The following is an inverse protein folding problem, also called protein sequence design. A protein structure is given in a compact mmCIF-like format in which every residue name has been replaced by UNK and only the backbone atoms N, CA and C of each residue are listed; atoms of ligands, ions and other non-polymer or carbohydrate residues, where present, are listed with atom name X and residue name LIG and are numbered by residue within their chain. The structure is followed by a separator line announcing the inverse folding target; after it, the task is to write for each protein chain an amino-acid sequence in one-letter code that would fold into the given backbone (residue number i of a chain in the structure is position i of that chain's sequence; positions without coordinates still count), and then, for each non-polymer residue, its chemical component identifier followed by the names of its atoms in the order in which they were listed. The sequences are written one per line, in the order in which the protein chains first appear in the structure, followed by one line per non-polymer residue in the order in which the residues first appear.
data_IF_402616057891
#
_entry.id   IF_402616057891
#
_cell.length_a   1.000
_cell.length_b   1.000
_cell.length_c   1.000
_cell.angle_alpha   90.00
_cell.angle_beta   90.00
_cell.angle_gamma   90.00
#
_symmetry.space_group_name_H-M   'P 1'
#
loop_
_entity.id
_entity.type
_entity.pdbx_description
1 polymer ?
#
# COMPACT_ATOMS: atom_id res chain seq x y z
N UNK A 1 0.80 9.59 32.60
CA UNK A 1 0.78 8.65 32.18
C UNK A 1 -1.11 8.44 31.86
N UNK A 2 -1.05 7.85 30.17
CA UNK A 2 -2.29 8.18 29.68
C UNK A 2 -3.04 6.50 30.26
N UNK A 3 -4.26 6.34 30.38
CA UNK A 3 -5.25 5.76 30.81
C UNK A 3 -5.30 4.59 29.57
N UNK A 4 -5.32 3.29 29.95
CA UNK A 4 -5.75 2.36 28.63
C UNK A 4 -6.93 3.15 27.65
N UNK A 5 -7.93 3.67 28.44
CA UNK A 5 -9.07 3.72 27.88
C UNK A 5 -8.61 5.34 27.22
N UNK A 6 -8.06 6.45 27.06
CA UNK A 6 -7.25 7.49 26.48
C UNK A 6 -6.61 7.35 25.55
N UNK A 7 -5.90 6.06 24.97
CA UNK A 7 -5.30 5.60 23.89
C UNK A 7 -5.64 4.93 23.16
N UNK A 8 -7.25 4.13 23.43
CA UNK A 8 -8.51 3.55 22.79
C UNK A 8 -9.14 4.56 22.22
N UNK A 9 -9.65 5.51 23.06
CA UNK A 9 -10.36 6.67 22.06
C UNK A 9 -9.56 7.64 21.43
N UNK A 10 -8.14 7.60 21.54
CA UNK A 10 -7.56 8.51 20.64
C UNK A 10 -7.36 7.36 19.35
N UNK A 11 -7.25 6.33 19.16
CA UNK A 11 -7.28 5.89 17.77
C UNK A 11 -8.26 5.81 17.54
N UNK A 12 -9.11 5.06 18.20
CA UNK A 12 -10.28 5.60 17.23
C UNK A 12 -11.14 6.95 17.19
N UNK A 13 -10.61 8.14 17.42
CA UNK A 13 -10.83 8.87 16.66
C UNK A 13 -9.88 9.41 15.45
N UNK A 14 -8.96 8.72 15.27
CA UNK A 14 -8.08 9.01 14.13
C UNK A 14 -8.32 8.14 13.64
N UNK A 15 -9.16 7.19 13.45
CA UNK A 15 -9.70 6.35 12.57
C UNK A 15 -11.02 6.71 11.63
N UNK A 16 -11.72 7.50 12.83
CA UNK A 16 -13.16 8.48 12.29
C UNK A 16 -12.15 9.60 11.37
N UNK A 17 -11.54 10.23 12.15
CA UNK A 17 -10.76 11.45 10.52
C UNK A 17 -10.43 10.77 9.74
N UNK A 18 -9.25 9.48 9.69
CA UNK A 18 -8.94 8.76 8.57
C UNK A 18 -10.41 8.42 7.47
N UNK A 19 -11.27 7.37 8.13
CA UNK A 19 -12.85 7.51 7.48
C UNK A 19 -13.19 8.27 6.89
N UNK A 20 -13.01 9.61 7.55
CA UNK A 20 -14.44 11.11 6.95
C UNK A 20 -13.41 11.36 5.70
N UNK A 21 -12.17 11.39 5.84
CA UNK A 21 -11.29 12.15 5.04
C UNK A 21 -10.90 11.16 3.06
N UNK A 22 -10.72 9.93 3.68
CA UNK A 22 -11.10 8.89 2.50
C UNK A 22 -12.22 8.79 1.95
N UNK A 23 -13.08 8.80 2.43
CA UNK A 23 -14.87 8.57 1.87
C UNK A 23 -14.72 10.51 1.05
N UNK A 24 -14.45 11.56 1.52
CA UNK A 24 -14.42 12.55 0.85
C UNK A 24 -13.32 12.65 -0.72
N UNK A 25 -12.08 12.18 -0.68
CA UNK A 25 -11.35 11.78 -1.76
C UNK A 25 -12.14 10.40 -2.65
N UNK A 26 -12.26 9.50 -1.88
CA UNK A 26 -12.92 8.48 -2.83
C UNK A 26 -13.93 8.17 -3.67
N UNK A 27 -14.97 8.70 -2.89
CA UNK A 27 -16.28 8.88 -3.47
C UNK A 27 -16.55 9.20 -4.82
N UNK A 28 -15.93 10.52 -4.65
CA UNK A 28 -16.65 10.85 -6.35
C UNK A 28 -15.93 10.26 -7.28
N UNK A 29 -14.85 9.60 -7.15
CA UNK A 29 -13.64 8.47 -8.09
C UNK A 29 -14.72 7.44 -8.14
N UNK A 30 -15.23 6.74 -7.19
CA UNK A 30 -16.55 5.91 -7.10
C UNK A 30 -17.51 6.13 -7.96
N UNK A 31 -18.28 7.32 -7.45
CA UNK A 31 -19.44 7.93 -8.63
C UNK A 31 -19.26 8.08 -9.90
N UNK A 32 -18.21 8.23 -10.35
CA UNK A 32 -17.69 8.55 -11.90
C UNK A 32 -16.91 7.43 -12.37
N UNK A 33 -16.43 6.19 -11.80
CA UNK A 33 -16.00 5.17 -12.39
C UNK A 33 -17.61 4.37 -13.38
N UNK A 34 -16.68 4.36 -14.28
CA UNK A 34 -17.62 3.35 -15.62
C UNK A 34 -18.04 1.89 -15.35
N UNK A 35 -18.61 1.38 -14.75
CA UNK A 35 -19.08 -0.23 -13.94
C UNK A 35 -19.40 -0.67 -15.09
N UNK A 36 -19.85 0.13 -16.21
CA UNK A 36 -20.46 -0.78 -17.37
C UNK A 36 -19.43 -1.07 -18.52
N UNK A 37 -18.39 0.08 -18.69
CA UNK A 37 -17.09 -0.04 -19.48
C UNK A 37 -15.84 0.09 -18.28
N UNK A 38 -15.01 -0.18 -18.35
CA UNK A 38 -14.35 -0.69 -17.07
C UNK A 38 -13.46 -0.15 -17.67
N UNK A 39 -12.72 0.53 -18.92
CA UNK A 39 -11.90 0.97 -19.98
C UNK A 39 -10.50 1.47 -19.11
N UNK A 40 -9.61 0.73 -19.06
CA UNK A 40 -8.12 1.06 -18.81
C UNK A 40 -7.63 0.56 -17.15
N UNK A 41 -9.01 -0.31 -16.99
CA UNK A 41 -8.54 -1.20 -15.84
C UNK A 41 -9.24 -2.66 -16.22
N UNK A 42 -8.33 -3.46 -16.91
CA UNK A 42 -8.40 -4.77 -17.85
C UNK A 42 -8.56 -6.00 -16.30
N UNK A 43 -8.72 -5.45 -15.29
CA UNK A 43 -8.52 -6.36 -14.32
C UNK A 43 -10.02 -6.14 -13.60
N UNK A 44 -11.07 -5.19 -13.61
CA UNK A 44 -11.78 -4.93 -13.08
C UNK A 44 -13.04 -5.57 -13.30
N UNK A 45 -13.23 -6.11 -14.35
CA UNK A 45 -14.50 -7.17 -15.23
C UNK A 45 -14.34 -8.10 -14.96
N UNK A 46 -12.58 -8.92 -14.71
CA UNK A 46 -12.42 -10.20 -14.02
C UNK A 46 -12.98 -10.28 -12.22
N UNK A 47 -12.79 -9.12 -11.32
CA UNK A 47 -12.79 -9.18 -9.92
C UNK A 47 -14.70 -8.79 -9.93
N UNK A 48 -15.25 -8.39 -10.42
CA UNK A 48 -17.01 -8.31 -10.32
C UNK A 48 -17.20 -10.03 -10.72
N UNK A 49 -16.62 -10.42 -12.17
CA UNK A 49 -16.89 -11.81 -12.15
C UNK A 49 -17.03 -12.74 -11.15
N UNK A 50 -15.88 -12.57 -10.44
CA UNK A 50 -15.34 -13.48 -8.95
C UNK A 50 -16.15 -13.13 -8.11
N UNK A 51 -16.75 -11.96 -7.26
CA UNK A 51 -17.49 -11.42 -6.75
C UNK A 51 -18.90 -11.93 -7.07
N UNK A 52 -19.57 -12.86 -8.06
CA UNK A 52 -20.88 -13.33 -8.78
C UNK A 52 -20.44 -14.61 -9.06
N UNK A 53 -19.16 -15.19 -8.37
CA UNK A 53 -18.96 -16.79 -8.27
C UNK A 53 -18.07 -17.67 -9.78
N UNK A 54 -18.22 -16.95 -10.57
CA UNK A 54 -17.52 -16.94 -11.62
C UNK A 54 -15.91 -16.38 -11.99
N UNK A 55 -14.97 -18.13 -11.58
CA UNK A 55 -13.71 -17.96 -11.88
C UNK A 55 -13.24 -18.26 -12.85
N UNK A 56 -13.73 -18.19 -13.95
CA UNK A 56 -13.49 -18.45 -15.62
C UNK A 56 -13.15 -17.07 -15.96
N UNK A 57 -12.20 -16.93 -15.32
CA UNK A 57 -11.50 -15.56 -15.91
C UNK A 57 -9.31 -15.70 -15.81
N UNK A 58 -9.02 -14.79 -16.44
CA UNK A 58 -7.63 -15.05 -16.25
C UNK A 58 -6.67 -15.16 -15.58
N UNK A 59 -5.70 -16.37 -15.65
CA UNK A 59 -5.09 -17.13 -14.31
C UNK A 59 -4.68 -16.20 -13.83
N UNK A 60 -3.92 -14.52 -13.95
CA UNK A 60 -3.44 -13.18 -13.58
C UNK A 60 -4.38 -12.52 -12.71
N UNK A 61 -5.57 -13.28 -12.40
CA UNK A 61 -6.43 -12.56 -11.83
C UNK A 61 -7.03 -13.31 -10.66
N UNK A 62 -7.59 -14.82 -11.19
CA UNK A 62 -8.34 -15.69 -10.50
C UNK A 62 -7.59 -16.10 -9.16
N UNK A 63 -6.40 -15.64 -8.33
CA UNK A 63 -6.16 -16.29 -7.32
C UNK A 63 -6.09 -14.98 -5.95
N UNK A 64 -6.12 -13.87 -6.91
CA UNK A 64 -6.80 -12.79 -5.74
C UNK A 64 -8.18 -12.49 -5.16
N UNK A 65 -8.54 -13.69 -4.32
CA UNK A 65 -9.57 -14.22 -3.91
C UNK A 65 -10.55 -13.08 -2.96
N UNK A 66 -9.41 -12.81 -2.25
CA UNK A 66 -10.10 -11.84 -0.27
C UNK A 66 -10.90 -11.49 -0.76
N UNK A 67 -10.67 -10.23 -1.79
CA UNK A 67 -11.26 -8.87 -2.04
C UNK A 67 -12.98 -9.09 -2.59
N UNK A 68 -12.83 -9.98 -3.88
CA UNK A 68 -13.77 -10.33 -4.25
C UNK A 68 -15.19 -10.96 -3.19
N UNK A 69 -14.50 -12.13 -2.91
CA UNK A 69 -15.46 -12.81 -1.57
C UNK A 69 -15.51 -12.00 -0.52
N UNK A 70 -15.18 -11.18 0.32
CA UNK A 70 -15.57 -10.42 1.29
C UNK A 70 -16.76 -9.27 0.45
N UNK A 71 -16.73 -9.14 -0.90
CA UNK A 71 -17.73 -8.17 -1.83
C UNK A 71 -18.50 -9.33 -1.92
N UNK A 72 -18.81 -10.26 -2.21
CA UNK A 72 -20.02 -10.83 -2.21
C UNK A 72 -20.55 -10.98 -1.17
N UNK A 73 -20.08 -11.18 0.27
CA UNK A 73 -20.21 -11.43 1.84
C UNK A 73 -21.08 -9.99 2.06
N UNK A 74 -20.60 -9.05 1.59
CA UNK A 74 -21.16 -6.88 1.42
C UNK A 74 -21.97 -7.06 0.83
N UNK A 75 -22.62 -7.41 -0.31
CA UNK A 75 -23.25 -7.44 -1.04
C UNK A 75 -24.62 -8.12 -0.48
N UNK A 76 -24.54 -9.52 0.21
CA UNK A 76 -25.25 -10.13 0.85
C UNK A 76 -26.13 -9.38 1.80
N UNK A 77 -25.18 -9.20 2.67
CA UNK A 77 -25.71 -8.04 3.55
C UNK A 77 -26.67 -6.43 2.78
N UNK A 78 -26.38 -6.22 2.21
CA UNK A 78 -26.38 -4.65 1.85
C UNK A 78 -27.82 -4.99 0.75
N UNK A 79 -27.66 -6.16 -0.19
CA UNK A 79 -29.19 -6.09 -1.19
C UNK A 79 -30.62 -6.42 -0.23
N UNK A 80 -30.80 -6.99 0.53
CA UNK A 80 -31.95 -7.14 1.61
C UNK A 80 -32.04 -5.78 2.15
N UNK A 81 -31.38 -4.63 2.89
CA UNK A 81 -30.98 -3.58 3.69
C UNK A 81 -32.10 -2.30 2.36
N UNK A 82 -31.30 -2.54 1.18
CA UNK A 82 -31.29 -1.77 0.47
C UNK A 82 -32.25 -1.18 -0.73
N UNK A 83 -33.37 -0.96 -1.20
CA UNK A 83 -33.47 -0.95 -2.86
C UNK A 83 -32.73 -0.59 -3.64
N UNK A 84 -33.02 -1.96 -4.54
CA UNK A 84 -32.03 -1.73 -6.06
C UNK A 84 -32.25 -0.37 -6.94
N UNK A 85 -33.00 0.09 -6.64
CA UNK A 85 -33.25 1.63 -7.11
C UNK A 85 -32.31 2.80 -6.73
N UNK A 86 -32.26 2.74 -5.58
CA UNK A 86 -31.32 3.66 -4.90
C UNK A 86 -29.99 3.22 -4.82
N UNK A 87 -29.63 1.86 -5.50
CA UNK A 87 -28.73 1.31 -5.75
C UNK A 87 -28.21 2.14 -7.03
N UNK A 88 -28.85 1.44 -7.81
CA UNK A 88 -28.69 2.09 -9.48
C UNK A 88 -27.71 3.58 -9.32
N UNK A 89 -28.47 4.48 -8.68
CA UNK A 89 -27.24 5.52 -8.36
C UNK A 89 -25.53 5.52 -8.04
N UNK A 90 -25.42 4.24 -7.63
CA UNK A 90 -24.02 4.16 -7.31
C UNK A 90 -23.23 2.80 -8.33
N UNK A 91 -23.56 2.44 -9.46
CA UNK A 91 -23.62 1.52 -10.27
C UNK A 91 -23.96 -0.36 -9.75
N UNK A 92 -25.09 0.00 -8.91
CA UNK A 92 -25.51 -1.52 -8.63
C UNK A 92 -25.02 -1.63 -7.41
N UNK A 93 -25.31 -2.74 -7.05
CA UNK A 93 -24.73 -3.47 -5.31
C UNK A 93 -23.67 -3.75 -5.28
N UNK A 94 -23.26 -4.63 -6.35
CA UNK A 94 -21.66 -4.82 -6.38
C UNK A 94 -21.13 -3.68 -6.34
N UNK A 95 -21.21 -2.78 -7.02
CA UNK A 95 -19.96 -1.17 -6.74
C UNK A 95 -20.09 -1.21 -5.74
N UNK A 96 -20.97 -0.81 -5.08
CA UNK A 96 -20.76 -0.08 -3.40
C UNK A 96 -20.75 -1.23 -2.74
N UNK A 97 -20.75 -2.71 -3.34
CA UNK A 97 -19.93 -3.59 -1.81
C UNK A 97 -18.31 -3.78 -2.14
N UNK A 98 -18.14 -3.22 -3.12
CA UNK A 98 -16.51 -3.59 -3.55
C UNK A 98 -16.12 -1.87 -3.14
N UNK A 99 -16.72 -0.70 -3.47
CA UNK A 99 -16.19 0.25 -2.64
C UNK A 99 -16.60 0.11 -1.06
N UNK A 100 -17.24 -0.11 -0.49
CA UNK A 100 -17.64 -0.97 1.11
C UNK A 100 -15.89 -1.06 1.57
N UNK A 101 -15.65 -2.29 0.52
CA UNK A 101 -14.60 -3.34 1.17
C UNK A 101 -13.62 -2.44 1.04
N UNK A 102 -13.42 -2.13 -0.46
CA UNK A 102 -12.03 -1.19 -0.64
C UNK A 102 -11.96 0.19 0.41
N UNK A 103 -12.65 0.34 0.63
CA UNK A 103 -12.35 1.73 1.55
C UNK A 103 -12.59 1.51 2.65
N UNK A 104 -12.73 0.53 3.80
CA UNK A 104 -12.26 0.22 5.06
C UNK A 104 -11.16 -0.48 4.38
N UNK A 105 -10.44 -1.04 3.70
CA UNK A 105 -8.65 -1.95 4.00
C UNK A 105 -8.36 -0.56 3.50
N UNK A 106 -8.52 0.40 2.38
CA UNK A 106 -7.62 1.88 2.33
C UNK A 106 -7.54 2.96 3.50
N UNK A 107 -8.35 2.80 4.53
CA UNK A 107 -9.05 3.35 5.83
C UNK A 107 -7.88 2.72 6.64
N UNK A 108 -7.81 1.11 6.65
CA UNK A 108 -6.86 0.51 7.34
C UNK A 108 -5.59 1.02 7.23
N UNK A 109 -6.00 0.90 6.11
CA UNK A 109 -4.31 1.08 5.51
C UNK A 109 -3.51 2.70 6.04
N UNK A 110 -4.64 3.56 6.22
CA UNK A 110 -4.01 4.81 7.04
C UNK A 110 -3.99 4.65 8.32
N UNK A 111 -4.78 3.97 9.09
CA UNK A 111 -4.46 3.79 10.36
C UNK A 111 -3.26 3.14 10.65
N UNK A 112 -2.89 2.22 10.00
CA UNK A 112 -1.71 1.36 10.16
C UNK A 112 -0.05 2.18 9.81
N UNK A 113 -0.67 2.59 8.49
CA UNK A 113 0.57 3.67 8.54
C UNK A 113 0.64 5.35 9.31
N UNK A 114 -0.21 5.82 10.19
CA UNK A 114 -0.70 6.57 11.35
C UNK A 114 0.60 5.68 12.37
N UNK A 115 0.00 4.82 12.80
CA UNK A 115 0.39 4.17 13.65
C UNK A 115 2.08 3.80 13.55
N UNK A 116 2.33 3.49 12.00
CA UNK A 116 3.94 3.22 11.36
C UNK A 116 4.75 4.65 12.08
N UNK A 117 3.96 5.91 11.39
CA UNK A 117 4.77 6.89 11.38
C UNK A 117 4.59 7.26 12.50
N UNK A 118 3.94 7.13 14.14
CA UNK A 118 3.87 7.71 15.30
C UNK A 118 5.28 6.88 15.70
N UNK A 119 5.75 5.63 15.21
CA UNK A 119 6.89 4.23 15.81
C UNK A 119 8.15 5.13 15.27
N UNK A 120 8.10 5.87 14.21
CA UNK A 120 8.92 6.60 13.88
C UNK A 120 9.23 7.79 14.98
N UNK A 121 8.29 8.37 15.62
CA UNK A 121 8.75 9.60 16.15
C UNK A 121 8.31 10.63 15.51
N UNK A 122 7.43 10.66 14.43
CA UNK A 122 6.43 11.96 13.95
C UNK A 122 5.46 12.33 14.86
N UNK A 123 5.58 13.71 15.03
CA UNK A 123 4.25 14.32 15.74
C UNK A 123 2.95 14.06 15.17
N UNK A 124 1.62 13.93 15.99
CA UNK A 124 0.22 13.41 15.34
C UNK A 124 0.10 14.14 14.28
N UNK A 125 0.11 15.90 14.12
CA UNK A 125 -0.51 16.35 13.17
C UNK A 125 0.39 15.53 11.65
N UNK A 126 1.98 15.68 11.98
CA UNK A 126 3.11 15.13 10.57
C UNK A 126 2.55 13.57 10.12
N UNK A 127 2.30 12.78 11.34
CA UNK A 127 1.56 11.74 11.13
C UNK A 127 0.01 11.56 10.25
N UNK A 128 -0.91 12.46 10.84
CA UNK A 128 -1.71 12.60 9.94
C UNK A 128 -1.76 13.11 8.27
N UNK A 129 -0.93 14.06 8.01
CA UNK A 129 -0.46 14.93 7.16
C UNK A 129 0.41 13.27 5.88
N UNK A 130 1.12 12.48 6.70
CA UNK A 130 1.69 11.32 5.69
C UNK A 130 0.37 10.51 5.77
N UNK A 131 -1.03 10.19 6.50
CA UNK A 131 -1.89 9.70 5.96
C UNK A 131 -2.85 10.08 5.33
N UNK A 132 -2.82 11.78 5.02
CA UNK A 132 -3.48 12.36 4.36
C UNK A 132 -3.01 12.35 2.72
N UNK A 133 -1.84 12.76 2.52
CA UNK A 133 -0.44 12.20 1.44
C UNK A 133 -1.22 11.05 1.03
N UNK A 134 -0.76 10.01 1.39
CA UNK A 134 -1.17 8.18 1.09
C UNK A 134 -2.42 8.53 0.63
N UNK A 135 -3.80 9.14 1.22
CA UNK A 135 -4.97 8.62 0.89
C UNK A 135 -5.56 9.43 -0.34
N UNK A 136 -4.64 10.64 -0.32
CA UNK A 136 -4.79 11.88 -1.37
C UNK A 136 -4.05 11.59 -2.72
N UNK A 137 -3.36 10.19 -2.77
CA UNK A 137 -2.51 9.70 -3.90
C UNK A 137 -3.97 9.60 -4.87
N UNK A 138 -3.76 9.69 -6.37
CA UNK A 138 -4.31 8.88 -7.40
C UNK A 138 -4.87 7.72 -7.21
N UNK A 139 -3.50 6.74 -7.07
CA UNK A 139 -3.54 5.57 -7.11
C UNK A 139 -4.15 5.11 -6.21
N UNK A 140 -4.28 5.54 -4.65
CA UNK A 140 -4.83 5.06 -3.33
C UNK A 140 -6.59 5.32 -4.13
N UNK A 141 -7.28 6.91 -4.18
CA UNK A 141 -8.53 7.15 -4.82
C UNK A 141 -8.75 6.40 -5.89
N UNK A 142 -8.15 5.54 -6.70
CA UNK A 142 -8.43 4.24 -7.23
C UNK A 142 -8.96 3.50 -7.26
N UNK A 143 -7.53 3.19 -6.21
CA UNK A 143 -8.03 1.66 -5.47
C UNK A 143 -9.01 1.64 -4.51
N UNK A 144 -10.06 2.86 -4.28
CA UNK A 144 -10.88 3.03 -3.16
C UNK A 144 -12.23 2.96 -3.99
N UNK A 145 -12.02 3.34 -4.84
CA UNK A 145 -12.90 3.70 -5.92
C UNK A 145 -13.48 2.75 -6.92
N UNK A 146 -12.61 1.97 -7.15
CA UNK A 146 -12.62 1.06 -8.49
C UNK A 146 -12.54 -0.64 -8.04
N UNK A 147 -13.22 -1.52 -9.27
CA UNK A 147 -13.48 -3.18 -8.35
C UNK A 147 -11.91 -3.76 -8.90
N UNK A 148 -10.79 -3.09 -7.82
CA UNK A 148 -9.55 -3.69 -7.60
C UNK A 148 -9.49 -4.37 -6.35
N UNK A 149 -7.88 -5.00 -6.53
CA UNK A 149 -7.84 -5.74 -5.22
C UNK A 149 -6.29 -5.41 -4.26
N UNK A 150 -5.66 -3.89 -4.98
CA UNK A 150 -4.57 -3.20 -4.54
C UNK A 150 -4.77 -2.80 -3.16
N UNK A 151 -6.05 -2.45 -2.73
CA UNK A 151 -6.44 -1.95 -1.80
C UNK A 151 -5.78 -2.71 -0.34
N UNK A 152 -6.16 -4.37 -0.59
CA UNK A 152 -5.64 -5.35 0.81
C UNK A 152 -4.29 -5.25 0.29
N UNK A 153 -3.34 -5.11 -0.72
CA UNK A 153 -2.10 -5.27 -0.98
C UNK A 153 -2.01 -4.16 0.07
N UNK A 154 -2.20 -3.05 -0.56
CA UNK A 154 -1.34 -1.62 0.21
C UNK A 154 -1.32 -2.15 2.17
N UNK A 155 -2.54 -2.18 2.61
CA UNK A 155 -2.85 -3.06 3.61
C UNK A 155 -1.58 -4.07 4.47
N UNK A 156 -1.40 -5.16 3.38
CA UNK A 156 -0.91 -6.22 3.29
C UNK A 156 0.76 -5.46 3.34
N UNK A 157 1.16 -4.68 2.40
CA UNK A 157 2.49 -4.17 2.94
C UNK A 157 3.04 -3.21 4.33
N UNK A 158 2.06 -1.91 4.85
CA UNK A 158 1.94 -1.41 6.26
C UNK A 158 1.91 -2.33 7.24
N UNK A 159 1.35 -3.67 7.64
CA UNK A 159 1.28 -4.81 8.24
C UNK A 159 2.29 -5.04 8.26
N UNK A 160 3.23 -5.56 7.25
CA UNK A 160 4.29 -6.16 7.44
C UNK A 160 5.56 -4.96 8.14
N UNK A 161 5.34 -3.98 7.03
CA UNK A 161 6.54 -2.81 7.69
C UNK A 161 6.03 -2.46 9.08
N UNK A 162 5.14 -2.21 9.81
CA UNK A 162 4.07 -1.90 10.90
C UNK A 162 5.17 -3.22 12.24
N UNK A 163 4.85 -4.31 11.83
CA UNK A 163 5.36 -5.31 12.79
C UNK A 163 6.51 -5.66 12.65
N UNK A 164 7.15 -5.20 11.35
CA UNK A 164 8.73 -5.51 11.51
C UNK A 164 9.29 -4.27 12.27
N UNK A 165 9.03 -2.84 12.21
CA UNK A 165 9.20 -2.64 13.07
C UNK A 165 9.17 -2.27 14.60
N UNK A 166 7.91 -2.59 15.24
CA UNK A 166 7.71 -3.29 16.28
C UNK A 166 8.02 -4.45 16.71
N UNK A 167 8.56 -5.26 16.14
CA UNK A 167 9.33 -6.26 16.43
C UNK A 167 8.59 -7.25 16.32
N UNK A 168 7.16 -7.41 16.26
CA UNK A 168 5.99 -8.10 16.90
C UNK A 168 5.69 -9.50 15.89
N UNK A 169 6.77 -10.62 16.18
CA UNK A 169 7.30 -11.41 15.56
C UNK A 169 5.98 -12.78 15.28
N UNK A 170 5.33 -12.96 16.42
CA UNK A 170 4.11 -13.79 17.21
C UNK A 170 3.06 -13.35 15.89
N UNK A 171 2.38 -11.75 15.93
CA UNK A 171 1.12 -11.38 15.25
C UNK A 171 1.65 -11.49 13.50
N UNK A 172 3.04 -10.54 13.21
CA UNK A 172 3.21 -11.15 11.82
C UNK A 172 3.18 -12.20 11.72
N UNK A 173 3.36 -13.61 12.04
CA UNK A 173 4.01 -14.73 11.94
C UNK A 173 2.30 -15.86 11.79
N UNK A 174 1.32 -15.35 12.62
CA UNK A 174 -0.14 -15.27 12.13
C UNK A 174 -0.57 -14.79 11.53
N UNK A 175 -0.48 -13.75 10.59
CA UNK A 175 -1.10 -12.73 9.80
C UNK A 175 -0.52 -13.14 8.24
N UNK A 176 0.79 -13.62 7.91
CA UNK A 176 1.60 -14.35 6.57
C UNK A 176 0.43 -14.82 6.04
N UNK A 177 -0.06 -16.15 6.54
CA UNK A 177 -0.63 -17.00 5.76
C UNK A 177 -1.82 -16.42 4.74
N UNK A 178 -2.29 -15.09 5.53
CA UNK A 178 -3.63 -14.47 4.64
C UNK A 178 -2.85 -13.17 3.78
N UNK A 179 -2.05 -12.66 4.23
CA UNK A 179 -1.36 -11.47 3.72
C UNK A 179 -0.42 -11.97 2.46
N UNK A 180 -0.04 -13.13 1.98
CA UNK A 180 0.08 -13.66 0.86
C UNK A 180 -1.10 -14.00 -0.24
N UNK A 181 -2.20 -13.99 0.45
CA UNK A 181 -3.37 -13.76 -0.20
C UNK A 181 -3.89 -12.94 -1.24
N UNK A 182 -3.34 -11.59 -0.49
CA UNK A 182 -3.66 -10.61 -0.97
C UNK A 182 -3.12 -9.81 -2.46
N UNK A 183 -2.28 -10.64 -2.73
CA UNK A 183 -1.35 -10.44 -4.21
C UNK A 183 -0.39 -11.15 -4.46
N UNK A 184 0.14 -11.54 -5.36
CA UNK A 184 1.17 -12.01 -5.52
C UNK A 184 2.73 -11.26 -5.56
N UNK A 185 2.39 -10.26 -5.57
CA UNK A 185 3.37 -9.03 -5.69
C UNK A 185 3.88 -8.89 -4.25
N UNK A 186 3.02 -9.30 -3.60
CA UNK A 186 2.93 -8.99 -1.76
C UNK A 186 4.81 -10.64 -1.41
N UNK A 187 5.09 -11.19 -2.30
CA UNK A 187 5.84 -12.22 -2.04
C UNK A 187 7.15 -11.53 -1.57
N UNK A 188 8.07 -10.42 -2.20
CA UNK A 188 9.17 -9.86 -1.78
C UNK A 188 8.83 -8.96 -0.73
N UNK A 189 7.57 -8.50 -0.26
CA UNK A 189 7.92 -7.77 1.05
C UNK A 189 7.90 -8.88 2.15
N UNK A 190 7.35 -10.68 1.67
CA UNK A 190 7.33 -10.97 3.09
C UNK A 190 8.65 -11.76 3.49
N UNK A 191 9.71 -10.90 2.48
CA UNK A 191 11.26 -11.28 2.88
C UNK A 191 11.92 -10.68 3.83
N UNK A 192 11.14 -9.03 3.95
CA UNK A 192 11.56 -8.23 5.05
C UNK A 192 11.78 -8.23 6.23
N UNK A 193 11.67 -9.09 7.05
CA UNK A 193 11.30 -9.94 8.39
C UNK A 193 12.61 -10.01 8.28
N UNK A 194 13.68 -10.85 7.86
CA UNK A 194 14.46 -11.23 7.64
C UNK A 194 16.04 -10.39 7.48
N UNK A 195 15.47 -9.27 7.74
CA UNK A 195 16.03 -8.14 7.65
C UNK A 195 16.56 -7.46 9.00
N UNK A 196 15.37 -8.15 9.53
CA UNK A 196 15.45 -7.28 11.15
C UNK A 196 15.91 -8.29 12.15
N UNK A 197 16.86 -7.68 12.92
CA UNK A 197 17.63 -8.59 13.87
C UNK A 197 16.58 -9.25 14.65
N UNK A 198 15.81 -8.83 15.45
CA UNK A 198 15.17 -9.03 16.53
C UNK A 198 13.65 -9.65 16.13
N UNK A 199 13.41 -9.98 15.42
CA UNK A 199 12.44 -10.98 14.47
C UNK A 199 13.08 -12.05 15.06
N UNK A 200 12.16 -12.87 15.50
CA UNK A 200 12.70 -14.77 15.86
C UNK A 200 12.36 -15.20 13.84
N UNK A 201 13.62 -15.71 13.54
CA UNK A 201 13.61 -16.36 12.03
C UNK A 201 13.01 -17.57 12.04
N UNK A 202 13.36 -18.31 12.72
CA UNK A 202 12.40 -19.51 12.91
C UNK A 202 11.09 -19.54 12.94
N UNK A 203 9.90 -19.03 14.19
CA UNK A 203 8.84 -18.82 14.30
C UNK A 203 8.37 -18.38 12.47
N UNK A 204 9.21 -16.88 12.14
CA UNK A 204 8.77 -16.32 10.98
C UNK A 204 9.05 -17.41 9.60
N UNK A 205 10.10 -18.27 9.75
CA UNK A 205 10.36 -19.36 8.56
C UNK A 205 9.40 -20.79 8.14
N UNK A 206 8.68 -21.08 9.62
CA UNK A 206 7.83 -21.70 9.78
C UNK A 206 6.30 -21.43 9.25
N UNK A 207 6.12 -19.87 9.73
CA UNK A 207 5.00 -19.42 9.10
C UNK A 207 5.27 -19.17 7.46
N UNK A 208 6.32 -18.47 6.98
CA UNK A 208 6.36 -18.19 5.78
C UNK A 208 5.99 -19.74 5.28
N UNK A 209 7.10 -20.80 5.01
CA UNK A 209 6.47 -22.23 4.82
C UNK A 209 5.06 -22.62 4.56
N UNK A 210 4.21 -22.38 5.79
CA UNK A 210 2.45 -22.72 5.74
C UNK A 210 1.63 -21.57 4.81
N UNK A 211 2.38 -20.35 4.63
CA UNK A 211 1.88 -19.33 3.53
C UNK A 211 2.06 -19.98 2.51
N UNK A 212 3.25 -20.22 1.98
CA UNK A 212 3.18 -21.00 0.49
C UNK A 212 2.05 -22.38 0.75
N UNK A 213 2.51 -23.33 1.10
CA UNK A 213 1.42 -23.98 1.56
C UNK A 213 -0.18 -23.71 1.12
N UNK A 214 -0.79 -22.59 2.00
CA UNK A 214 -2.23 -22.08 2.03
C UNK A 214 -1.72 -21.93 0.23
N UNK A 215 -1.10 -20.57 -0.43
CA UNK A 215 -1.30 -20.43 -1.14
C UNK A 215 -1.33 -20.89 -2.03
N UNK A 216 -0.51 -22.32 -2.74
CA UNK A 216 -0.61 -23.19 -3.43
C UNK A 216 -1.70 -23.90 -3.29
N UNK A 217 -2.43 -24.45 -1.96
CA UNK A 217 -3.56 -24.79 -1.94
C UNK A 217 -5.10 -23.92 -2.38
N UNK A 218 -5.09 -22.68 -1.69
CA UNK A 218 -6.07 -22.11 -2.20
C UNK A 218 -5.90 -22.28 -4.30
N UNK A 219 -4.90 -21.77 -4.91
CA UNK A 219 -4.52 -21.61 -6.28
C UNK A 219 -5.09 -23.41 -6.60
N UNK A 220 -4.74 -24.44 -6.36
CA UNK A 220 -5.14 -25.66 -6.98
C UNK A 220 -6.59 -25.43 -6.40
N UNK A 221 -7.00 -25.59 -5.78
CA UNK A 221 -8.32 -25.45 -5.42
C UNK A 221 -10.12 -24.61 -6.29
N UNK A 222 -8.55 -23.22 -6.64
CA UNK A 222 -10.15 -22.45 -7.32
C UNK A 222 -9.67 -22.67 -9.37
N UNK A 223 -8.38 -23.49 -9.08
CA UNK A 223 -8.34 -24.10 -10.54
C UNK A 223 -9.09 -25.81 -11.03
N UNK A 224 -9.22 -26.03 -9.74
CA UNK A 224 -10.96 -27.14 -10.04
C UNK A 224 -11.93 -26.58 -10.07
N UNK A 225 -11.99 -25.44 -10.02
CA UNK A 225 -13.47 -24.73 -10.20
C UNK A 225 -13.60 -24.34 -11.82
N UNK A 226 -12.75 -24.08 -12.24
CA UNK A 226 -12.70 -23.59 -13.63
C UNK A 226 -11.98 -24.92 -14.48
N UNK A 227 -12.13 -26.10 -15.26
CA UNK A 227 -11.20 -26.59 -15.63
C UNK A 227 -10.53 -27.08 -17.17
N UNK A 228 -11.90 -26.07 -17.80
CA UNK A 228 -11.96 -25.73 -19.41
C UNK A 228 -11.10 -24.46 -19.95
N UNK A 229 -10.93 -23.70 -18.73
CA UNK A 229 -9.58 -22.99 -19.59
C UNK A 229 -8.44 -23.46 -19.02
N UNK A 230 -7.99 -23.90 -20.49
CA UNK A 230 -6.46 -24.75 -20.16
C UNK A 230 -5.75 -23.20 -20.03
N UNK A 231 -5.14 -23.07 -19.09
CA UNK A 231 -3.43 -22.53 -19.11
C UNK A 231 -2.69 -22.75 -20.79
N UNK A 232 -2.86 -21.89 -21.55
CA UNK A 232 -1.66 -21.97 -22.22
C UNK A 232 -0.61 -22.97 -21.64
N UNK A 233 0.16 -24.35 -21.68
CA UNK A 233 0.96 -24.41 -21.35
C UNK A 233 2.15 -24.06 -21.88
N UNK A 234 2.44 -23.05 -21.89
CA UNK A 234 3.98 -22.38 -22.39
C UNK A 234 4.95 -22.82 -21.27
N UNK A 235 5.66 -23.88 -22.01
CA UNK A 235 6.75 -24.20 -20.57
C UNK A 235 7.48 -22.74 -19.97
N UNK A 236 6.78 -22.70 -18.75
CA UNK A 236 7.83 -21.49 -17.43
C UNK A 236 8.98 -21.26 -17.99
N UNK A 237 10.09 -21.54 -18.72
CA UNK A 237 10.85 -20.59 -19.56
C UNK A 237 10.43 -19.76 -20.07
N UNK A 238 9.38 -19.79 -21.48
CA UNK A 238 9.12 -18.99 -22.44
C UNK A 238 8.38 -17.95 -21.67
N UNK A 239 7.74 -18.17 -20.46
CA UNK A 239 6.72 -17.67 -19.33
C UNK A 239 7.56 -16.00 -19.27
N UNK A 240 8.81 -17.11 -18.21
CA UNK A 240 10.23 -16.14 -18.04
C UNK A 240 10.86 -15.29 -19.25
N UNK A 241 10.88 -15.81 -20.13
CA UNK A 241 11.51 -14.99 -21.36
C UNK A 241 10.80 -13.96 -21.85
N UNK A 242 9.56 -14.20 -22.07
CA UNK A 242 8.56 -13.16 -22.61
C UNK A 242 7.92 -12.59 -21.33
N UNK A 243 8.22 -12.17 -20.17
CA UNK A 243 8.11 -11.39 -18.79
C UNK A 243 9.92 -10.88 -19.08
N UNK A 244 10.81 -11.01 -19.41
CA UNK A 244 12.07 -10.65 -19.07
C UNK A 244 12.04 -9.25 -20.66
N UNK A 245 11.66 -9.71 -21.55
CA UNK A 245 11.23 -8.95 -22.67
C UNK A 245 10.26 -7.90 -23.00
N UNK A 246 8.99 -8.27 -22.06
CA UNK A 246 8.51 -7.33 -22.30
C UNK A 246 8.83 -6.22 -20.70
N UNK A 247 9.43 -6.42 -19.68
CA UNK A 247 10.59 -5.96 -18.94
C UNK A 247 11.34 -5.09 -19.72
N UNK A 248 11.99 -4.75 -20.45
CA UNK A 248 12.80 -3.87 -21.07
C UNK A 248 11.75 -3.16 -22.31
N UNK A 249 10.55 -3.54 -22.75
CA UNK A 249 10.34 -2.57 -23.01
C UNK A 249 9.42 -1.72 -22.02
N UNK A 250 8.68 -2.48 -20.69
CA UNK A 250 8.49 -1.58 -19.86
C UNK A 250 9.09 -0.26 -19.42
N UNK A 251 10.49 -0.76 -19.15
CA UNK A 251 11.55 0.25 -19.19
C UNK A 251 11.65 1.41 -19.67
N UNK A 252 11.68 1.24 -20.92
CA UNK A 252 12.07 2.18 -22.61
C UNK A 252 10.20 2.88 -21.72
N UNK A 253 9.04 2.40 -21.87
CA UNK A 253 7.61 2.71 -22.14
C UNK A 253 7.57 3.92 -20.60
N UNK A 254 8.28 3.27 -19.51
CA UNK A 254 8.05 4.00 -17.77
C UNK A 254 9.16 5.33 -17.69
N UNK A 255 10.43 5.05 -18.55
CA UNK A 255 11.29 5.80 -17.71
C UNK A 255 11.58 6.85 -18.97
N UNK A 256 11.38 6.70 -20.26
CA UNK A 256 12.00 7.58 -21.18
C UNK A 256 10.36 7.70 -22.31
N UNK A 257 9.57 7.59 -21.82
CA UNK A 257 7.71 8.08 -22.37
C UNK A 257 7.46 9.46 -21.65
N UNK A 258 6.20 9.89 -21.80
CA UNK A 258 5.63 10.99 -20.88
C UNK A 258 4.38 10.43 -19.99
N UNK A 259 3.76 9.18 -20.70
CA UNK A 259 3.21 8.09 -20.35
C UNK A 259 3.68 7.77 -19.15
N UNK A 260 4.70 7.40 -19.16
CA UNK A 260 5.07 6.87 -18.10
C UNK A 260 5.76 7.51 -16.86
N UNK A 261 6.17 9.28 -16.77
CA UNK A 261 6.40 9.76 -16.29
C UNK A 261 5.21 10.59 -15.81
N UNK A 262 4.24 10.57 -16.27
CA UNK A 262 2.85 11.00 -15.86
C UNK A 262 2.13 9.71 -14.59
N UNK A 263 2.84 8.60 -14.95
CA UNK A 263 2.16 7.94 -14.20
C UNK A 263 3.12 7.37 -12.87
N UNK A 264 4.71 8.12 -12.76
CA UNK A 264 5.27 8.34 -12.36
C UNK A 264 4.92 9.51 -10.79
N UNK A 265 4.61 10.58 -11.62
CA UNK A 265 4.58 11.85 -10.56
C UNK A 265 3.03 11.81 -10.27
N UNK A 266 2.19 10.85 -10.89
CA UNK A 266 0.45 10.97 -10.50
C UNK A 266 0.42 9.99 -9.37
N UNK A 267 1.56 9.52 -8.63
CA UNK A 267 1.65 8.16 -7.38
C UNK A 267 1.53 9.46 -6.38
N UNK A 268 2.44 10.40 -6.28
CA UNK A 268 2.79 11.03 -5.01
C UNK A 268 2.96 13.00 -5.85
N UNK A 269 2.90 13.07 -7.00
CA UNK A 269 2.82 14.56 -7.34
C UNK A 269 3.91 14.89 -6.66
N UNK A 270 3.83 16.63 -6.18
CA UNK A 270 4.74 17.35 -5.62
C UNK A 270 5.38 16.14 -4.46
N UNK A 271 5.03 16.04 -3.85
CA UNK A 271 5.40 15.20 -2.78
C UNK A 271 7.03 14.55 -3.05
N UNK A 272 7.00 14.29 -4.53
CA UNK A 272 8.22 13.56 -4.73
C UNK A 272 9.32 14.20 -4.19
N UNK A 273 9.23 15.73 -4.58
CA UNK A 273 10.35 16.75 -4.37
C UNK A 273 10.62 17.10 -2.94
N UNK A 274 9.45 17.13 -2.13
CA UNK A 274 9.57 17.13 -0.77
C UNK A 274 10.42 15.88 -0.25
N UNK A 275 10.26 14.25 -1.02
CA UNK A 275 10.62 13.41 -0.52
C UNK A 275 12.14 13.08 -0.82
N UNK A 276 12.53 13.89 -1.93
CA UNK A 276 14.22 13.90 -2.14
C UNK A 276 15.02 14.57 -1.56
N UNK A 277 13.84 16.21 -0.90
CA UNK A 277 14.47 17.15 -0.33
C UNK A 277 15.33 16.37 1.27
N UNK A 278 13.91 15.52 1.36
CA UNK A 278 14.37 14.39 3.00
C UNK A 278 15.11 13.57 3.22
N UNK A 279 15.12 13.09 1.87
CA UNK A 279 16.73 12.11 1.91
C UNK A 279 17.92 12.94 1.59
N UNK A 280 18.17 13.98 0.29
CA UNK A 280 18.87 15.35 1.04
C UNK A 280 19.42 15.49 2.13
N UNK A 281 18.20 16.02 3.35
CA UNK A 281 18.85 16.19 4.66
C UNK A 281 19.39 15.35 5.34
N UNK A 282 18.60 13.98 5.47
CA UNK A 282 19.07 12.63 6.13
C UNK A 282 20.64 12.32 5.50
N UNK A 283 21.23 12.34 4.13
CA UNK A 283 22.55 12.83 3.75
C UNK A 283 23.32 13.60 4.22
N UNK A 284 23.08 14.65 4.63
CA UNK A 284 23.67 15.69 5.11
C UNK A 284 24.17 15.55 6.76
N UNK A 285 23.02 14.62 7.13
CA UNK A 285 22.81 14.48 8.55
C UNK A 285 22.40 15.63 9.15
N UNK A 286 21.19 16.45 8.67
CA UNK A 286 20.76 17.70 8.79
C UNK A 286 19.56 17.05 10.00
N UNK A 287 19.01 15.76 9.64
CA UNK A 287 17.90 15.02 9.68
C UNK A 287 18.80 14.30 11.42
N UNK A 288 18.22 14.69 12.45
CA UNK A 288 19.10 14.11 14.01
C UNK A 288 17.65 13.67 14.40
N UNK A 289 16.31 13.69 14.14
CA UNK A 289 15.36 13.40 15.10
C UNK A 289 14.86 12.08 14.51
N UNK A 290 14.83 11.98 13.35
CA UNK A 290 14.21 10.72 12.52
C UNK A 290 15.17 9.71 12.18
N UNK A 291 15.20 9.16 12.86
CA UNK A 291 15.79 7.83 12.05
C UNK A 291 14.82 6.48 11.22
N UNK A 292 14.86 6.35 10.00
CA UNK A 292 14.48 5.35 9.06
C UNK A 292 15.47 4.01 9.23
N UNK A 293 14.52 3.00 9.38
CA UNK A 293 15.37 1.96 9.57
C UNK A 293 15.77 1.31 8.27
N UNK A 294 16.84 0.66 8.47
CA UNK A 294 17.57 0.10 7.08
C UNK A 294 16.96 -0.72 6.14
N UNK A 295 15.64 -1.44 6.87
CA UNK A 295 15.20 -2.91 6.49
C UNK A 295 14.31 -2.33 5.66
N UNK A 296 13.88 -0.70 5.55
CA UNK A 296 12.68 0.04 4.77
C UNK A 296 13.46 0.23 2.95
N UNK A 297 15.05 0.37 3.44
CA UNK A 297 15.86 0.52 1.90
C UNK A 297 15.55 -0.76 1.12
N UNK A 298 14.98 -1.78 1.37
CA UNK A 298 14.70 -3.06 0.58
C UNK A 298 13.53 -2.49 -0.24
N UNK A 299 12.73 -1.85 0.18
CA UNK A 299 11.23 -1.80 -0.94
C UNK A 299 11.71 -0.70 -1.61
N UNK A 300 13.28 -0.08 -2.24
CA UNK A 300 13.05 0.22 -3.20
C UNK A 300 13.51 -0.33 -4.44
N UNK A 301 14.29 -1.42 -4.10
CA UNK A 301 14.80 -2.61 -5.33
C UNK A 301 13.56 -3.41 -5.87
N UNK A 302 12.99 -3.63 -4.61
CA UNK A 302 11.64 -4.63 -5.03
C UNK A 302 10.82 -3.93 -5.77
N UNK A 303 10.05 -2.80 -5.52
CA UNK A 303 9.37 -1.51 -6.42
C UNK A 303 10.16 -1.51 -7.63
N UNK A 304 11.21 -1.27 -7.63
CA UNK A 304 11.74 -1.03 -8.84
C UNK A 304 11.57 -2.22 -10.11
N UNK A 305 11.50 -3.23 -9.17
CA UNK A 305 11.71 -4.45 -10.09
C UNK A 305 10.15 -4.82 -10.33
N UNK A 306 9.26 -4.14 -9.45
CA UNK A 306 7.37 -4.67 -10.36
C UNK A 306 7.61 -2.97 -11.39
N UNK A 307 8.44 -2.22 -11.06
CA UNK A 307 7.89 -1.28 -12.38
C UNK A 307 8.64 -1.70 -13.91
N UNK A 308 9.25 -2.38 -13.56
CA UNK A 308 10.35 -2.98 -14.71
C UNK A 308 9.21 -4.33 -15.00
N UNK A 309 8.39 -4.87 -14.16
CA UNK A 309 7.35 -6.15 -14.61
C UNK A 309 6.25 -5.65 -14.77
N UNK A 310 6.38 -4.72 -15.13
CA UNK A 310 3.97 -4.42 -14.91
C UNK A 310 3.85 -3.06 -15.97
N UNK A 311 3.47 -2.85 -16.85
CA UNK A 311 3.01 -1.86 -17.13
C UNK A 311 1.94 -0.59 -16.95
N UNK A 312 1.72 -1.35 -15.30
CA UNK A 312 1.05 -0.37 -14.45
C UNK A 312 2.09 0.35 -13.38
N UNK A 313 2.94 1.78 -13.86
CA UNK A 313 4.16 1.94 -13.08
C UNK A 313 3.78 2.90 -11.55
N UNK A 314 2.33 3.42 -11.90
CA UNK A 314 2.08 4.17 -11.06
C UNK A 314 1.52 3.00 -9.56
N UNK A 315 0.51 2.23 -9.86
CA UNK A 315 0.00 1.24 -8.98
C UNK A 315 1.21 0.63 -7.82
N UNK A 316 2.68 0.19 -8.92
CA UNK A 316 4.03 -0.28 -8.83
C UNK A 316 4.23 0.55 -7.87
N UNK A 317 4.60 1.59 -8.15
CA UNK A 317 5.43 2.68 -7.37
C UNK A 317 4.46 3.03 -6.13
N UNK A 318 3.49 3.00 -6.13
CA UNK A 318 2.55 3.76 -4.75
C UNK A 318 2.88 2.55 -3.26
N UNK A 319 3.79 1.34 -4.01
CA UNK A 319 4.02 0.29 -3.02
C UNK A 319 5.27 0.84 -1.88
N UNK A 320 5.93 1.77 -2.51
CA UNK A 320 7.32 2.35 -1.72
C UNK A 320 6.48 3.42 -0.63
N UNK A 321 5.67 3.67 -0.71
CA UNK A 321 4.93 4.72 0.32
C UNK A 321 5.23 4.68 1.94
N UNK A 322 5.57 3.26 2.34
CA UNK A 322 6.37 3.15 4.10
C UNK A 322 7.67 3.39 3.78
N UNK A 323 8.18 4.16 2.75
CA UNK A 323 9.68 4.59 2.81
C UNK A 323 9.27 6.60 2.25
N UNK A 324 8.84 6.51 0.98
CA UNK A 324 8.54 7.69 0.59
C UNK A 324 7.80 8.97 1.42
N UNK A 325 6.72 8.14 1.89
CA UNK A 325 6.10 9.04 3.27
C UNK A 325 7.05 9.75 4.16
N UNK A 326 7.70 8.78 4.81
CA UNK A 326 8.35 9.75 5.58
C UNK A 326 9.59 10.42 5.37
N UNK A 327 10.23 10.34 4.28
CA UNK A 327 11.10 11.25 3.84
C UNK A 327 10.08 12.70 3.53
N UNK A 328 9.57 12.11 2.84
CA UNK A 328 8.26 13.45 2.49
C UNK A 328 7.91 14.36 3.41
N UNK A 329 7.79 13.74 4.99
CA UNK A 329 7.84 14.49 5.72
C UNK A 329 8.51 15.25 6.59
N UNK A 330 10.12 14.75 6.83
CA UNK A 330 11.24 15.18 7.07
C UNK A 330 11.39 16.49 6.24
N UNK A 331 11.30 16.28 4.74
CA UNK A 331 11.26 17.53 3.74
C UNK A 331 9.89 18.58 3.99
N UNK A 332 9.33 18.33 4.24
CA UNK A 332 7.75 19.05 4.85
C UNK A 332 8.12 19.91 6.46
N UNK A 333 8.89 18.97 7.12
CA UNK A 333 8.83 19.43 8.78
C UNK A 333 10.07 20.51 9.00
N UNK A 334 10.85 20.09 8.27
CA UNK A 334 12.49 21.39 7.92
C UNK A 334 11.98 22.31 7.61
N UNK A 335 11.23 22.14 6.19
CA UNK A 335 11.00 23.94 5.60
C UNK A 335 10.06 24.91 6.56
N UNK A 336 9.22 23.93 7.12
CA UNK A 336 8.33 24.57 8.38
C UNK A 336 8.80 25.43 9.41
N UNK A 337 9.82 24.37 10.21
CA UNK A 337 9.92 24.07 11.78
C UNK A 337 11.24 25.60 11.58
N UNK A 338 11.85 26.07 10.37
CA UNK A 338 12.75 27.02 10.06
C UNK A 338 12.24 28.34 10.40
N UNK A 339 10.65 28.33 10.34
CA UNK A 339 10.22 29.46 10.14
C UNK A 339 9.98 30.12 11.77
N UNK A 340 9.99 29.30 12.64
CA UNK A 340 9.36 29.57 14.15
C UNK A 340 10.63 29.40 15.07
N UNK A 341 11.56 29.70 15.12
CA UNK A 341 12.81 30.11 15.61
C UNK A 341 13.92 31.17 15.73
N UNK A 342 13.54 31.55 16.61
CA UNK A 342 14.53 32.59 17.46
C UNK A 342 15.94 31.96 17.95
N UNK A 343 15.67 30.12 18.11
CA UNK A 343 16.78 29.03 18.83
C UNK A 343 17.23 28.59 17.45
N UNK A 344 17.89 29.04 16.83
CA UNK A 344 19.05 29.04 16.05
C UNK A 344 20.26 28.23 16.13
N UNK A 345 20.08 26.72 15.77
CA UNK A 345 20.96 25.51 16.13
C UNK A 345 22.81 26.18 15.76
N UNK A 346 22.65 27.12 14.85
CA UNK A 346 23.94 28.04 14.25
C UNK A 346 24.64 28.90 15.96
N UNK A 347 23.72 29.30 16.61
CA UNK A 347 24.40 30.10 17.69
C UNK A 347 25.06 28.86 19.29
N UNK A 348 24.61 27.84 18.80
CA UNK A 348 25.49 27.21 19.90
C UNK A 348 26.77 26.53 18.89
N UNK A 349 27.02 26.57 17.46
CA UNK A 349 28.41 26.55 17.10
C UNK A 349 29.22 27.93 17.08
N UNK A 350 28.97 28.62 17.39
CA UNK A 350 29.67 29.63 17.49
C UNK A 350 30.24 30.05 19.03
N UNK A 351 29.84 29.28 20.15
CA UNK A 351 30.56 29.19 21.55
C UNK A 351 31.64 28.31 21.82
N UNK A 352 31.19 26.72 21.26
CA UNK A 352 32.28 26.47 21.45
C UNK A 352 33.57 26.77 20.63
N UNK A 353 33.49 27.16 19.76
CA UNK A 353 35.36 27.58 19.22
C UNK A 353 35.71 28.87 20.00
N UNK A 354 35.25 29.59 20.60
CA UNK A 354 35.49 30.56 21.62
C UNK A 354 35.73 30.00 23.18
N UNK A 355 35.69 28.93 23.30
CA UNK A 355 36.20 28.90 24.32
C UNK A 355 37.84 27.89 24.58
N UNK A 356 38.04 26.95 23.15
CA UNK A 356 39.48 26.77 22.67
C UNK A 356 40.80 27.29 22.90
N UNK A 357 40.61 28.80 22.66
CA UNK A 357 41.38 29.71 22.61
C UNK A 357 41.79 30.68 23.73
N UNK A 358 41.63 29.83 24.81
CA UNK A 358 42.47 30.62 26.38
C UNK A 358 43.39 29.88 26.80
#
# INVERSE_FOLDING_TARGET
MQTKYQKVIKISLIFIIILGFNYGVSFQQFLHYDWADPRGLSDSSSYLAMSNGDYAISSGHRYRVIIPFLTSLVRDLVQPLVPPEQLHWFGGVDAFSFYIVNYLFTSLTGLFLYCFLAQLKFDPKLSLLGVFIFLGSRITILATGAPIVDSLYFLSIIIIVYFCLTQNTTTLAILTPILILSKETIIPFLFLPFFVKQINRKLFGVSLITSFVVFFWVRDTISSWSPNQMENNDPIFNVVVNHLKSGFENIIQTYFSMGGWHGIFSTFSIFWIAAAFGVWLSFKKLNTFYQIPNFLFFIIPITFGFTVLSSNVGRMLLSSFPIVIPYTLIGINYLFSTKSSDHSPLKNIRTLDAHENK
#
